data_IF_049844065466
#
_entry.id   IF_049844065466
#
_cell.length_a   1.000
_cell.length_b   1.000
_cell.length_c   1.000
_cell.angle_alpha   90.00
_cell.angle_beta   90.00
_cell.angle_gamma   90.00
#
_symmetry.space_group_name_H-M   'P 1'
#
loop_
_entity.id
_entity.type
_entity.pdbx_description
1 polymer ?
#
# COMPACT_ATOMS: atom_id res chain seq x y z
N UNK A 1 -12.13 22.31 15.78
CA UNK A 1 -11.03 21.32 16.68
C UNK A 1 -12.08 21.00 17.76
N UNK A 2 -12.01 19.84 16.91
CA UNK A 2 -12.71 18.77 18.03
C UNK A 2 -12.02 17.77 19.62
N UNK A 3 -11.14 18.39 19.66
CA UNK A 3 -9.90 17.99 21.21
C UNK A 3 -9.40 16.57 20.55
N UNK A 4 -9.62 16.29 19.06
CA UNK A 4 -8.64 14.87 19.21
C UNK A 4 -7.21 15.01 20.13
N UNK A 5 -6.90 14.26 20.32
CA UNK A 5 -4.96 14.16 20.51
C UNK A 5 -4.57 13.49 19.66
N UNK A 6 -3.54 13.54 19.23
CA UNK A 6 -2.69 13.09 17.89
C UNK A 6 -1.16 12.76 18.28
N UNK A 7 -0.40 12.39 17.30
CA UNK A 7 0.95 12.43 17.05
C UNK A 7 1.28 12.42 15.69
N UNK A 8 2.21 13.54 15.77
CA UNK A 8 2.83 13.29 14.03
C UNK A 8 4.03 12.29 13.74
N UNK A 9 4.00 11.27 12.67
CA UNK A 9 4.57 10.30 12.56
C UNK A 9 5.40 10.51 10.99
N UNK A 10 6.12 10.27 10.57
CA UNK A 10 7.32 9.73 9.43
C UNK A 10 6.30 10.53 8.53
N UNK A 11 6.34 11.46 7.58
CA UNK A 11 6.02 12.08 6.38
C UNK A 11 4.69 13.15 6.77
N UNK A 12 4.44 13.93 8.27
CA UNK A 12 3.20 14.42 8.21
C UNK A 12 2.30 13.57 8.41
N UNK A 13 2.32 12.27 8.92
CA UNK A 13 1.37 11.21 9.24
C UNK A 13 0.50 11.70 10.81
N UNK A 14 -0.66 11.69 10.99
CA UNK A 14 -1.03 12.33 11.89
C UNK A 14 -2.10 11.03 12.39
N UNK A 15 -1.93 10.57 13.69
CA UNK A 15 -2.39 9.89 14.67
C UNK A 15 -2.74 9.69 15.60
N UNK A 16 -4.11 9.03 16.03
CA UNK A 16 -4.99 9.24 17.22
C UNK A 16 -4.11 8.75 18.34
N UNK A 17 -4.14 9.06 19.54
CA UNK A 17 -3.22 8.86 20.51
C UNK A 17 -4.09 7.46 21.29
N UNK A 18 -5.65 7.36 20.97
CA UNK A 18 -6.75 6.74 21.94
C UNK A 18 -7.08 6.02 20.70
N UNK A 19 -6.62 5.77 19.23
CA UNK A 19 -7.17 4.87 18.46
C UNK A 19 -8.18 5.44 17.78
N UNK A 20 -8.60 4.87 16.43
CA UNK A 20 -9.85 4.72 15.93
C UNK A 20 -11.32 5.26 15.77
N UNK A 21 -11.44 4.54 16.85
CA UNK A 21 -12.70 4.54 17.85
C UNK A 21 -13.05 6.17 18.35
N UNK A 22 -11.99 6.57 18.67
CA UNK A 22 -12.24 7.85 19.36
C UNK A 22 -12.89 8.51 17.80
N UNK A 23 -12.16 8.68 16.79
CA UNK A 23 -13.32 9.57 15.30
C UNK A 23 -14.44 9.04 15.47
N UNK A 24 -14.84 8.13 15.89
CA UNK A 24 -15.68 7.33 15.48
C UNK A 24 -17.12 8.33 16.12
N UNK A 25 -16.52 7.98 17.55
CA UNK A 25 -17.20 8.63 18.96
C UNK A 25 -17.72 10.26 18.66
N UNK A 26 -16.49 10.71 18.05
CA UNK A 26 -16.32 12.48 17.98
C UNK A 26 -17.49 12.55 16.61
N UNK A 27 -16.91 11.98 15.53
CA UNK A 27 -18.49 11.85 14.45
C UNK A 27 -20.00 11.80 14.78
N UNK A 28 -20.14 10.64 15.46
CA UNK A 28 -21.37 10.05 15.95
C UNK A 28 -21.79 11.33 16.92
N UNK A 29 -21.09 11.56 18.13
CA UNK A 29 -21.28 13.27 19.07
C UNK A 29 -21.85 14.16 17.91
N UNK A 30 -21.27 14.63 17.37
CA UNK A 30 -21.37 15.75 16.32
C UNK A 30 -22.86 15.25 15.19
N UNK A 31 -23.38 14.71 14.76
CA UNK A 31 -24.67 13.38 14.11
C UNK A 31 -25.73 13.87 15.70
N UNK A 32 -25.51 13.61 16.76
CA UNK A 32 -26.36 13.68 18.05
C UNK A 32 -26.41 14.98 18.64
N UNK A 33 -25.89 15.94 18.23
CA UNK A 33 -26.11 17.42 17.99
C UNK A 33 -26.78 18.28 17.48
N UNK A 34 -26.48 17.79 15.94
CA UNK A 34 -26.88 18.34 15.10
C UNK A 34 -28.88 18.35 15.13
N UNK A 35 -29.12 17.32 15.86
CA UNK A 35 -30.74 16.82 16.14
C UNK A 35 -31.62 16.40 14.77
N UNK A 36 -30.59 16.54 13.97
CA UNK A 36 -31.57 16.51 12.72
C UNK A 36 -30.96 15.38 10.98
N UNK A 37 -30.06 14.97 11.97
CA UNK A 37 -29.17 13.56 11.33
C UNK A 37 -30.01 12.07 12.09
N UNK A 38 -30.29 11.45 11.44
CA UNK A 38 -31.03 10.30 11.53
C UNK A 38 -29.98 9.27 11.10
N UNK A 39 -28.98 8.33 11.43
CA UNK A 39 -28.53 6.81 11.52
C UNK A 39 -29.24 5.51 11.38
N UNK A 40 -29.12 4.81 10.95
CA UNK A 40 -30.24 3.95 10.34
C UNK A 40 -29.19 2.83 9.88
N UNK A 41 -28.90 1.86 10.79
CA UNK A 41 -28.03 0.56 11.00
C UNK A 41 -28.73 -0.86 10.42
N UNK A 42 -28.06 -1.47 9.59
CA UNK A 42 -28.93 -2.50 9.26
C UNK A 42 -29.76 -2.34 8.02
N UNK A 43 -29.47 -1.51 7.14
CA UNK A 43 -30.82 -0.99 6.28
C UNK A 43 -29.94 -0.89 5.17
N UNK A 44 -30.53 -2.30 4.20
CA UNK A 44 -29.29 -2.39 3.00
C UNK A 44 -30.77 -1.17 1.96
N UNK A 45 -29.56 -0.18 1.09
CA UNK A 45 -30.35 0.28 0.43
C UNK A 45 -30.22 -0.55 -1.12
N UNK A 46 -31.61 -1.29 -1.87
CA UNK A 46 -31.59 -1.81 -2.72
C UNK A 46 -31.95 -0.96 -3.85
N UNK A 47 -32.43 0.01 -4.30
CA UNK A 47 -32.70 0.85 -5.68
C UNK A 47 -32.63 1.99 -5.10
N UNK A 48 -32.53 3.04 -6.04
CA UNK A 48 -32.19 4.14 -6.17
C UNK A 48 -32.78 4.92 -7.25
N UNK A 49 -34.17 5.36 -7.17
CA UNK A 49 -34.90 6.00 -8.64
C UNK A 49 -35.27 7.50 -8.45
N UNK A 50 -34.77 8.11 -9.55
CA UNK A 50 -34.93 9.40 -9.82
C UNK A 50 -36.32 9.46 -10.52
N UNK A 51 -37.31 10.76 -9.98
CA UNK A 51 -38.34 11.29 -10.38
C UNK A 51 -38.54 12.30 -11.27
N UNK A 52 -39.60 12.16 -12.02
CA UNK A 52 -40.01 13.30 -13.04
C UNK A 52 -39.87 15.07 -12.17
N UNK A 53 -40.20 15.13 -10.97
CA UNK A 53 -39.49 16.47 -10.21
C UNK A 53 -38.39 16.77 -9.69
N UNK A 54 -37.31 15.69 -10.18
CA UNK A 54 -35.94 15.23 -9.75
C UNK A 54 -35.83 15.19 -8.40
N UNK A 55 -36.60 14.59 -7.49
CA UNK A 55 -36.46 14.05 -6.18
C UNK A 55 -36.15 12.32 -6.36
N UNK A 56 -35.95 12.03 -5.21
CA UNK A 56 -35.58 10.71 -5.32
C UNK A 56 -36.34 9.53 -4.65
N UNK A 57 -36.40 8.49 -5.03
CA UNK A 57 -37.26 7.59 -4.10
C UNK A 57 -35.79 6.50 -3.96
N UNK A 58 -35.85 5.95 -2.45
CA UNK A 58 -34.83 4.57 -2.38
C UNK A 58 -36.01 3.97 -1.09
N UNK A 59 -35.50 2.46 -1.72
CA UNK A 59 -35.92 1.68 -1.61
C UNK A 59 -35.02 0.75 -0.71
N UNK A 60 -35.37 0.41 0.41
CA UNK A 60 -34.49 -0.38 1.32
C UNK A 60 -35.16 -1.74 2.08
N UNK A 61 -34.44 -2.20 2.31
CA UNK A 61 -34.72 -3.76 3.45
C UNK A 61 -35.50 -3.16 4.85
N UNK A 62 -35.53 -1.74 4.83
CA UNK A 62 -36.50 -1.46 6.17
C UNK A 62 -37.73 -0.09 5.43
N UNK A 63 -38.08 -0.05 4.63
CA UNK A 63 -38.88 0.83 3.76
C UNK A 63 -38.31 1.45 2.88
N UNK A 64 -39.17 2.40 2.21
CA UNK A 64 -39.16 3.24 1.64
C UNK A 64 -38.70 5.17 2.06
N UNK A 65 -37.86 5.48 1.65
CA UNK A 65 -37.56 7.12 1.63
C UNK A 65 -37.55 7.73 0.93
N UNK A 66 -37.89 8.80 0.71
CA UNK A 66 -38.54 9.99 -0.51
C UNK A 66 -37.26 11.20 -0.11
N UNK A 67 -36.13 11.75 -0.93
CA UNK A 67 -35.59 12.95 -0.49
C UNK A 67 -35.18 13.38 -2.34
N UNK A 68 -35.43 14.98 -2.06
CA UNK A 68 -34.56 15.96 -2.73
C UNK A 68 -33.54 15.57 -3.36
N UNK A 69 -32.16 15.19 -2.63
CA UNK A 69 -30.94 14.73 -2.99
C UNK A 69 -30.35 13.66 -2.48
N UNK A 70 -29.32 12.68 -3.30
CA UNK A 70 -28.99 11.40 -2.58
C UNK A 70 -27.73 11.65 -2.48
N UNK A 71 -26.68 11.47 -1.56
CA UNK A 71 -24.84 11.31 -1.50
C UNK A 71 -24.63 10.12 -1.31
N UNK A 72 -24.10 9.35 -2.68
CA UNK A 72 -23.61 8.01 -2.82
C UNK A 72 -22.37 7.86 -2.03
N UNK A 73 -21.75 7.47 -0.49
CA UNK A 73 -21.02 6.92 0.05
C UNK A 73 -20.33 5.39 0.47
N UNK A 74 -20.88 4.86 -0.57
CA UNK A 74 -20.58 3.39 0.04
C UNK A 74 -19.66 2.89 -0.25
N UNK A 75 -18.43 3.26 -0.27
CA UNK A 75 -17.07 2.92 -0.77
C UNK A 75 -17.20 1.89 -1.90
N UNK A 76 -16.25 1.28 -2.19
CA UNK A 76 -15.57 0.41 -3.09
C UNK A 76 -15.49 -0.35 -2.80
N UNK A 77 -14.66 -1.63 -3.62
CA UNK A 77 -14.30 -3.02 -3.98
C UNK A 77 -13.37 -3.36 -2.69
N UNK A 78 -12.91 -2.67 -1.85
CA UNK A 78 -11.76 -2.73 -1.27
C UNK A 78 -11.65 -3.36 0.15
N UNK A 79 -12.69 -3.71 0.72
CA UNK A 79 -13.01 -4.12 2.05
C UNK A 79 -14.61 -4.91 2.13
N UNK A 80 -14.84 -5.92 1.32
CA UNK A 80 -16.31 -6.40 1.21
C UNK A 80 -16.71 -6.65 2.70
N UNK A 81 -15.81 -7.29 3.67
CA UNK A 81 -16.20 -7.73 4.80
C UNK A 81 -16.32 -6.77 6.03
N UNK A 82 -16.01 -5.00 5.33
CA UNK A 82 -16.60 -4.16 6.04
C UNK A 82 -17.95 -3.62 5.28
N UNK A 83 -18.68 -3.94 4.57
CA UNK A 83 -19.62 -3.62 3.03
C UNK A 83 -18.98 -2.86 2.14
N UNK A 84 -18.19 -2.91 2.16
CA UNK A 84 -17.97 -2.27 0.52
C UNK A 84 -18.35 -3.27 -0.97
N UNK A 85 -19.16 -2.58 -1.64
CA UNK A 85 -19.90 -3.10 -2.61
C UNK A 85 -19.50 -2.17 -3.86
N UNK A 86 -19.75 -3.25 -5.33
CA UNK A 86 -19.88 -2.68 -6.38
C UNK A 86 -21.35 -1.73 -6.58
N UNK A 87 -21.94 -2.00 -5.14
CA UNK A 87 -23.13 -1.03 -5.95
C UNK A 87 -23.28 0.52 -6.72
N UNK A 88 -22.23 1.62 -6.08
CA UNK A 88 -22.15 2.33 -6.45
C UNK A 88 -21.77 2.74 -7.95
N UNK A 89 -21.20 1.90 -8.22
CA UNK A 89 -20.47 1.70 -9.64
C UNK A 89 -21.76 1.18 -10.40
N UNK A 90 -22.43 0.34 -9.82
CA UNK A 90 -24.09 0.26 -10.32
C UNK A 90 -24.94 1.07 -10.64
N UNK A 91 -25.08 1.80 -9.61
CA UNK A 91 -25.73 2.85 -9.40
C UNK A 91 -25.33 4.32 -10.49
N UNK A 92 -24.46 4.22 -10.79
CA UNK A 92 -23.41 5.31 -11.65
C UNK A 92 -23.91 5.16 -13.12
N UNK A 93 -23.74 3.80 -12.97
CA UNK A 93 -24.05 2.90 -14.48
C UNK A 93 -25.53 3.60 -15.19
N UNK A 94 -26.68 3.24 -14.34
CA UNK A 94 -27.91 3.31 -14.18
C UNK A 94 -28.33 4.28 -14.29
N UNK A 95 -27.78 5.58 -13.70
CA UNK A 95 -27.81 7.25 -13.80
C UNK A 95 -27.46 7.67 -14.80
N UNK A 96 -26.33 6.75 -15.78
CA UNK A 96 -25.85 7.03 -17.70
C UNK A 96 -24.55 7.04 -17.40
N UNK A 97 -23.54 7.48 -16.30
CA UNK A 97 -22.56 7.82 -16.30
C UNK A 97 -21.32 6.21 -16.75
N UNK A 98 -20.26 6.73 -17.65
CA UNK A 98 -19.57 6.00 -17.71
C UNK A 98 -18.60 5.39 -16.63
N UNK A 99 -18.37 4.42 -16.15
CA UNK A 99 -17.52 3.53 -15.36
C UNK A 99 -16.37 2.51 -16.26
N UNK A 100 -14.97 3.20 -15.77
CA UNK A 100 -14.22 2.51 -16.51
C UNK A 100 -13.60 1.40 -15.23
N UNK A 101 -13.17 0.28 -16.29
CA UNK A 101 -12.69 -1.05 -15.67
C UNK A 101 -12.22 -0.57 -14.17
N UNK A 102 -12.53 -1.30 -13.39
CA UNK A 102 -12.04 -0.90 -12.10
C UNK A 102 -10.35 -1.96 -12.01
N UNK A 103 -9.35 -1.44 -11.39
CA UNK A 103 -8.15 -2.25 -11.01
C UNK A 103 -7.80 -1.94 -9.61
N UNK A 104 -7.84 -2.92 -8.91
CA UNK A 104 -6.64 -2.63 -7.56
C UNK A 104 -5.59 -1.87 -7.59
N UNK A 105 -5.96 -0.74 -6.59
CA UNK A 105 -4.77 0.16 -6.38
C UNK A 105 -4.49 0.09 -5.12
N UNK A 106 -3.23 0.67 -4.89
CA UNK A 106 -2.65 0.30 -3.11
C UNK A 106 -2.16 -0.92 -2.82
N UNK A 107 -2.23 -1.92 -3.06
CA UNK A 107 -1.95 -3.22 -3.16
C UNK A 107 -0.57 -3.96 -2.95
N UNK A 108 -0.22 -4.75 -2.03
CA UNK A 108 1.06 -5.73 -2.49
C UNK A 108 0.76 -6.80 -3.66
N UNK A 109 2.25 -6.74 -4.10
CA UNK A 109 2.58 -7.18 -5.24
C UNK A 109 2.66 -8.80 -5.09
N UNK A 110 2.06 -9.86 -5.13
CA UNK A 110 2.39 -11.33 -4.93
C UNK A 110 3.02 -12.24 -6.00
N UNK A 111 3.53 -12.76 -5.78
CA UNK A 111 4.39 -14.20 -6.11
C UNK A 111 4.03 -15.23 -6.58
N UNK A 112 3.83 -15.95 -7.51
CA UNK A 112 3.16 -17.19 -7.51
C UNK A 112 4.97 -18.19 -8.18
N UNK A 113 5.88 -17.91 -8.36
CA UNK A 113 7.12 -18.40 -8.60
C UNK A 113 8.14 -18.58 -7.93
N UNK A 114 9.34 -18.67 -7.82
CA UNK A 114 10.59 -18.73 -7.09
C UNK A 114 11.03 -17.45 -5.84
N UNK A 115 10.11 -16.25 -7.07
CA UNK A 115 10.64 -15.41 -5.75
C UNK A 115 9.66 -15.28 -4.49
N UNK A 116 8.02 -16.09 -4.59
CA UNK A 116 7.61 -16.67 -3.48
C UNK A 116 8.14 -17.05 -2.16
N UNK A 117 9.18 -18.01 -2.64
CA UNK A 117 9.99 -18.54 -1.71
C UNK A 117 10.83 -17.75 -1.07
N UNK A 118 11.57 -16.90 -2.07
CA UNK A 118 12.57 -15.73 -2.07
C UNK A 118 11.88 -14.83 -0.46
N UNK A 119 10.30 -14.26 -0.79
CA UNK A 119 9.85 -13.67 0.19
C UNK A 119 9.32 -14.12 1.27
N UNK A 120 8.71 -15.03 1.37
CA UNK A 120 8.74 -16.17 2.38
C UNK A 120 9.86 -16.09 2.99
N UNK A 121 10.76 -16.87 2.74
CA UNK A 121 12.38 -16.53 3.82
C UNK A 121 12.59 -15.37 4.31
N UNK A 122 12.41 -14.45 3.88
CA UNK A 122 12.69 -12.72 3.94
C UNK A 122 11.07 -12.04 4.86
N UNK A 123 10.17 -12.93 4.95
CA UNK A 123 8.99 -12.27 5.64
C UNK A 123 9.00 -11.43 6.60
N UNK A 124 8.58 -10.44 7.21
CA UNK A 124 8.89 -9.60 8.08
C UNK A 124 9.95 -9.08 8.21
N UNK A 125 11.05 -8.88 7.38
CA UNK A 125 11.75 -8.04 7.25
C UNK A 125 10.86 -6.88 6.47
N UNK A 126 11.75 -5.59 6.61
CA UNK A 126 11.32 -4.47 6.16
C UNK A 126 12.94 -3.25 5.88
N UNK A 127 12.76 -2.79 4.98
CA UNK A 127 13.82 -1.88 4.64
C UNK A 127 13.32 -0.67 3.92
N UNK A 128 14.32 0.57 3.92
CA UNK A 128 13.69 1.44 2.88
C UNK A 128 14.66 1.04 1.59
N UNK A 129 13.60 1.22 0.47
CA UNK A 129 13.97 0.79 -0.96
C UNK A 129 13.34 1.81 -1.92
N UNK A 130 13.99 1.85 -2.65
CA UNK A 130 13.17 2.31 -4.18
C UNK A 130 12.62 1.32 -4.89
N UNK A 131 11.37 1.53 -5.21
CA UNK A 131 10.97 0.69 -6.58
C UNK A 131 10.48 1.39 -7.80
N UNK A 132 11.10 1.26 -8.93
CA UNK A 132 10.67 1.72 -9.75
C UNK A 132 10.50 0.82 -11.40
N UNK A 133 9.81 1.67 -12.19
CA UNK A 133 9.09 1.07 -13.47
C UNK A 133 9.60 1.98 -14.37
N UNK A 134 8.94 2.13 -15.70
CA UNK A 134 9.52 3.20 -16.41
C UNK A 134 8.87 4.40 -16.87
N UNK A 135 7.82 4.19 -15.83
CA UNK A 135 6.74 5.74 -15.31
C UNK A 135 7.12 6.49 -14.14
N UNK A 136 7.59 5.42 -12.69
CA UNK A 136 7.42 6.07 -11.77
C UNK A 136 8.36 5.50 -10.60
N UNK A 137 9.01 5.95 -9.86
CA UNK A 137 9.48 5.61 -8.45
C UNK A 137 9.12 6.34 -7.11
N UNK A 138 9.24 5.07 -6.75
CA UNK A 138 8.95 5.58 -4.82
C UNK A 138 9.73 4.74 -4.09
N UNK A 139 10.68 5.99 -3.19
CA UNK A 139 11.29 6.06 -1.83
C UNK A 139 11.01 5.58 -0.71
N UNK A 140 10.61 4.59 -0.01
CA UNK A 140 9.90 4.08 1.32
C UNK A 140 9.90 2.89 1.43
N UNK A 141 9.33 2.55 2.44
CA UNK A 141 9.75 1.52 3.50
C UNK A 141 9.36 0.14 2.70
N UNK A 142 9.50 -0.78 2.28
CA UNK A 142 9.61 -1.95 1.35
C UNK A 142 9.49 -3.17 2.77
N UNK A 143 8.43 -3.76 2.84
CA UNK A 143 7.88 -5.25 3.60
C UNK A 143 7.89 -6.50 2.76
N UNK A 144 8.71 -7.42 3.31
CA UNK A 144 8.96 -8.65 2.30
C UNK A 144 7.45 -9.46 3.58
N UNK A 145 6.65 -10.05 2.88
CA UNK A 145 5.66 -10.99 3.14
C UNK A 145 5.80 -12.18 2.45
N UNK A 146 5.08 -13.01 2.94
CA UNK A 146 5.29 -14.51 2.62
C UNK A 146 4.16 -15.04 1.46
N UNK A 147 3.47 -13.76 0.91
CA UNK A 147 2.71 -13.43 -0.40
C UNK A 147 3.06 -12.80 -0.96
N UNK A 148 4.92 -12.08 -0.77
CA UNK A 148 4.80 -11.39 -2.10
C UNK A 148 5.99 -9.71 -1.21
N UNK A 149 5.68 -8.61 -1.91
CA UNK A 149 5.83 -7.35 -1.21
C UNK A 149 4.80 -6.57 -1.16
N UNK A 150 4.89 -5.62 0.18
CA UNK A 150 4.01 -4.69 0.48
C UNK A 150 4.81 -3.47 1.12
N UNK A 151 4.32 -2.56 1.69
CA UNK A 151 4.71 -1.39 2.60
C UNK A 151 4.22 -0.47 1.62
N UNK A 152 4.83 0.91 2.04
CA UNK A 152 4.68 1.86 1.29
C UNK A 152 5.19 2.07 -0.33
N UNK A 153 6.19 1.73 -0.41
CA UNK A 153 7.30 1.73 -2.07
C UNK A 153 6.11 0.81 -2.89
N UNK A 154 5.97 -0.22 -2.59
CA UNK A 154 5.12 -1.63 -2.96
C UNK A 154 3.60 -0.54 -3.29
N UNK A 155 3.39 -0.44 -2.12
CA UNK A 155 1.48 -0.16 -2.33
C UNK A 155 1.57 1.02 -3.81
N UNK A 156 2.44 2.31 -3.03
CA UNK A 156 2.40 3.16 -4.10
C UNK A 156 2.45 2.73 -5.45
N UNK A 157 3.56 1.84 -5.91
CA UNK A 157 3.93 1.58 -7.04
C UNK A 157 3.10 0.91 -8.33
N UNK A 158 2.22 0.08 -7.07
CA UNK A 158 1.15 -0.87 -7.55
C UNK A 158 -0.04 -0.41 -8.58
N UNK A 159 0.26 1.62 -8.38
CA UNK A 159 -1.02 2.38 -9.02
C UNK A 159 -0.75 2.50 -9.98
N UNK A 160 0.87 2.07 -10.71
CA UNK A 160 1.42 2.73 -11.80
C UNK A 160 1.90 1.38 -12.67
N UNK A 161 1.59 -0.03 -12.04
CA UNK A 161 2.26 -0.85 -12.65
C UNK A 161 1.06 -1.57 -13.57
N UNK A 162 1.44 -2.36 -14.40
CA UNK A 162 0.26 -3.23 -14.92
C UNK A 162 0.86 -4.73 -15.29
N UNK A 163 -0.28 -5.66 -15.07
CA UNK A 163 0.12 -7.36 -15.40
C UNK A 163 1.07 -7.32 -16.42
N UNK A 164 2.60 -7.96 -15.70
CA UNK A 164 3.17 -8.09 -17.27
C UNK A 164 4.51 -7.27 -17.38
N UNK A 165 4.44 -6.14 -16.50
CA UNK A 165 5.14 -5.20 -16.28
C UNK A 165 6.80 -5.54 -15.38
N UNK A 166 7.91 -5.42 -15.97
CA UNK A 166 8.72 -5.71 -14.55
C UNK A 166 8.71 -4.65 -13.49
N UNK A 167 9.14 -4.28 -12.41
CA UNK A 167 10.36 -3.22 -11.92
C UNK A 167 11.28 -3.76 -11.19
N UNK A 168 12.23 -2.51 -11.13
CA UNK A 168 13.68 -2.51 -10.32
C UNK A 168 13.23 -2.46 -8.95
N UNK A 169 14.16 -3.03 -8.00
CA UNK A 169 14.38 -2.42 -6.48
C UNK A 169 15.93 -2.04 -6.28
N UNK A 170 16.02 -1.03 -5.94
CA UNK A 170 16.86 -0.68 -5.20
C UNK A 170 17.06 -0.62 -3.38
N UNK A 171 17.70 -1.54 -2.96
CA UNK A 171 17.71 -1.57 -1.56
C UNK A 171 18.74 -0.76 -0.96
N UNK A 172 19.43 -0.19 -1.56
CA UNK A 172 20.56 1.03 -1.36
C UNK A 172 20.41 2.37 -1.62
N UNK A 173 18.89 3.09 -1.27
CA UNK A 173 18.57 4.50 -2.02
C UNK A 173 19.91 5.81 -1.60
N UNK A 174 20.00 5.11 -0.24
CA UNK A 174 20.76 6.65 0.60
C UNK A 174 22.56 6.38 0.35
N UNK A 175 22.73 5.30 -0.56
CA UNK A 175 24.03 5.02 -0.67
C UNK A 175 24.66 4.82 -2.14
N UNK A 176 25.79 5.65 -1.93
CA UNK A 176 26.45 5.47 -2.98
C UNK A 176 27.34 4.05 -3.18
N UNK A 177 26.71 2.53 -3.49
CA UNK A 177 27.48 1.36 -3.14
C UNK A 177 28.87 1.61 -4.36
N UNK A 178 28.54 2.32 -5.44
CA UNK A 178 29.65 1.85 -6.42
C UNK A 178 31.25 3.08 -5.53
N UNK A 179 31.06 3.86 -4.86
CA UNK A 179 31.98 4.45 -4.09
C UNK A 179 32.40 3.85 -2.63
N UNK A 180 31.56 3.51 -1.87
CA UNK A 180 31.78 2.56 -0.71
C UNK A 180 32.74 1.40 -0.80
N UNK A 181 32.31 0.43 -2.26
CA UNK A 181 32.47 -0.46 -2.33
C UNK A 181 34.27 -0.12 -2.68
N UNK A 182 34.48 0.36 -3.64
CA UNK A 182 35.76 1.35 -3.89
C UNK A 182 36.83 1.59 -2.86
N UNK A 183 35.80 2.08 -2.12
CA UNK A 183 36.92 2.38 -0.65
C UNK A 183 37.18 1.66 0.27
N UNK A 184 36.28 0.63 0.17
CA UNK A 184 36.22 -0.62 1.08
C UNK A 184 37.26 -1.60 0.40
N UNK A 185 36.98 -1.60 -0.61
CA UNK A 185 38.57 -2.41 -1.53
C UNK A 185 39.79 -1.70 -1.18
N UNK A 186 40.04 -0.92 -1.15
CA UNK A 186 41.50 0.06 -0.39
C UNK A 186 41.66 -0.68 1.02
N UNK A 187 40.43 -0.12 1.73
CA UNK A 187 40.99 -0.12 3.00
C UNK A 187 40.90 -1.43 3.76
N UNK A 188 39.96 -2.44 3.51
CA UNK A 188 39.86 -3.77 4.10
C UNK A 188 39.27 -4.43 2.81
N UNK A 189 40.20 -5.38 2.23
CA UNK A 189 40.24 -5.85 1.08
C UNK A 189 39.78 -7.35 1.02
N UNK A 190 40.16 -7.92 2.47
CA UNK A 190 40.09 -9.25 2.69
C UNK A 190 38.99 -9.35 3.49
N UNK A 191 37.57 -8.47 3.20
CA UNK A 191 36.41 -8.64 3.78
C UNK A 191 35.47 -8.93 2.25
N UNK A 192 34.89 -9.73 2.92
CA UNK A 192 33.34 -9.71 1.50
C UNK A 192 32.17 -9.28 1.67
N UNK A 193 31.85 -9.23 0.18
CA UNK A 193 30.64 -8.44 -0.01
C UNK A 193 29.75 -8.23 1.02
N UNK A 194 29.03 -9.27 1.22
CA UNK A 194 28.10 -9.51 2.37
C UNK A 194 28.12 -8.77 3.69
N UNK A 195 29.12 -8.89 4.44
CA UNK A 195 29.88 -8.45 5.39
C UNK A 195 29.76 -6.35 5.04
N UNK A 196 30.08 -6.36 4.53
CA UNK A 196 30.25 -4.74 4.19
C UNK A 196 29.12 -4.38 3.36
N UNK A 197 27.80 -5.08 3.13
CA UNK A 197 26.37 -4.56 2.42
C UNK A 197 25.44 -4.84 4.15
N UNK A 198 25.76 -5.51 5.24
CA UNK A 198 25.17 -6.30 6.33
C UNK A 198 25.29 -4.49 6.69
N UNK A 199 25.88 -3.86 6.79
CA UNK A 199 26.23 -2.31 7.41
C UNK A 199 25.05 -1.60 7.35
N UNK A 200 24.54 -2.00 5.92
CA UNK A 200 22.99 -0.85 5.62
C UNK A 200 21.65 -1.75 5.70
N UNK A 201 21.87 -3.08 6.02
CA UNK A 201 20.18 -3.87 6.26
C UNK A 201 20.38 -4.97 7.04
N UNK A 202 19.65 -5.68 7.25
CA UNK A 202 19.12 -6.55 7.77
C UNK A 202 20.30 -8.24 6.73
N UNK A 203 21.09 -8.52 7.77
CA UNK A 203 21.76 -9.60 7.10
C UNK A 203 21.09 -10.72 6.63
N UNK A 204 19.81 -11.34 6.72
CA UNK A 204 18.79 -11.56 5.84
C UNK A 204 18.39 -11.84 4.91
N UNK A 205 18.57 -10.12 4.48
CA UNK A 205 18.05 -9.67 2.66
C UNK A 205 19.98 -9.75 2.08
N UNK A 206 20.57 -9.45 3.31
CA UNK A 206 22.21 -9.33 2.59
C UNK A 206 22.31 -10.94 1.51
N UNK A 207 21.97 -12.02 2.45
CA UNK A 207 22.56 -13.39 2.36
C UNK A 207 21.41 -13.93 1.02
N UNK A 208 20.23 -13.26 1.11
CA UNK A 208 19.09 -14.07 0.05
C UNK A 208 19.57 -12.95 -1.39
N UNK A 209 19.87 -12.00 -1.13
CA UNK A 209 20.84 -11.20 -2.17
C UNK A 209 21.72 -11.84 -2.79
N UNK A 210 22.97 -12.23 -2.30
CA UNK A 210 23.51 -13.01 -2.67
C UNK A 210 23.56 -14.54 -2.93
N UNK A 211 22.80 -14.91 -2.97
CA UNK A 211 22.14 -16.02 -3.52
C UNK A 211 21.94 -16.03 -4.57
N UNK A 212 20.82 -14.89 -5.24
CA UNK A 212 20.39 -14.28 -6.10
C UNK A 212 20.88 -13.53 -7.19
N UNK A 213 22.16 -13.05 -6.76
CA UNK A 213 22.97 -12.04 -7.18
C UNK A 213 24.05 -12.40 -8.00
N UNK A 214 24.88 -12.98 -6.76
CA UNK A 214 26.83 -13.32 -6.65
C UNK A 214 26.64 -13.93 -5.66
N UNK A 215 26.20 -15.17 -5.92
CA UNK A 215 26.58 -16.41 -5.58
C UNK A 215 27.94 -17.64 -5.22
N UNK A 216 28.79 -17.38 -6.74
CA UNK A 216 29.76 -17.47 -7.35
C UNK A 216 30.80 -16.42 -6.75
N UNK A 217 30.46 -15.50 -6.09
CA UNK A 217 31.58 -14.68 -5.88
C UNK A 217 31.37 -14.48 -4.20
N UNK A 218 30.20 -15.68 -3.24
CA UNK A 218 30.45 -15.32 -2.05
C UNK A 218 31.21 -15.74 -0.85
N UNK A 219 32.29 -16.18 -1.29
CA UNK A 219 32.86 -16.40 -0.42
C UNK A 219 34.77 -15.64 -1.17
N UNK A 220 34.38 -14.90 -1.71
CA UNK A 220 35.56 -13.91 -2.15
C UNK A 220 35.85 -13.17 -1.96
N UNK A 221 36.76 -12.44 -1.37
CA UNK A 221 37.41 -11.44 -0.51
C UNK A 221 37.22 -10.63 -1.75
N UNK A 222 36.71 -8.67 -1.29
CA UNK A 222 35.96 -7.59 -1.77
C UNK A 222 37.09 -7.13 -3.16
N UNK A 223 38.34 -7.28 -2.09
CA UNK A 223 39.80 -6.96 -3.03
C UNK A 223 40.02 -7.91 -4.22
N UNK A 224 39.44 -9.04 -4.45
CA UNK A 224 39.71 -10.24 -5.44
C UNK A 224 38.79 -9.93 -6.78
N UNK A 225 37.55 -9.18 -6.16
CA UNK A 225 36.63 -8.78 -7.39
C UNK A 225 36.78 -7.79 -7.67
N UNK A 226 36.73 -8.02 -9.81
CA UNK A 226 37.08 -7.09 -10.55
C UNK A 226 35.85 -6.08 -10.24
N UNK A 227 36.09 -4.51 -10.62
CA UNK A 227 35.09 -3.06 -10.74
C UNK A 227 34.27 -3.47 -11.68
N UNK A 228 34.23 -4.66 -12.35
CA UNK A 228 33.28 -4.57 -13.62
C UNK A 228 32.17 -5.79 -13.36
N UNK A 229 32.32 -6.26 -12.16
CA UNK A 229 31.50 -7.13 -11.57
C UNK A 229 30.78 -6.44 -10.35
#
# INVERSE_FOLDING_TARGET
>A
DYGIEYEERKHGQLFTLKGAKEILERLLAECDKAKRVQIQTHCEVQQVNAQADSSFIIETSQGTYHCESVVVATGGLSIPTLGGSGFGYELAQQFGHHVFPTRAGLVPFTFSDHFKEVTTRLSGNALDATLVNDRHQFTEALLFTHRGLSGPSSLQLSNYWHVGESFKIDFFPSQDLTQFLKEKKKSQPKVLLRTLLSEFTAKSIVLELQQLIWAEQSEIAIGNISDLQ
#
